data_IF_723099601202
#
_entry.id   IF_723099601202
#
_cell.length_a   1.000
_cell.length_b   1.000
_cell.length_c   1.000
_cell.angle_alpha   90.00
_cell.angle_beta   90.00
_cell.angle_gamma   90.00
#
_symmetry.space_group_name_H-M   'P 1'
#
loop_
_entity.id
_entity.type
_entity.pdbx_description
1 polymer ?
#
# COMPACT_ATOMS: atom_id res chain seq x y z
N UNK A 1 -58.50 -0.67 -13.45
CA UNK A 1 -56.75 -1.02 -14.24
C UNK A 1 -56.00 0.09 -13.21
N UNK A 2 -55.19 -0.94 -12.84
CA UNK A 2 -53.95 -0.44 -11.80
C UNK A 2 -52.80 0.38 -12.45
N UNK A 3 -51.74 2.06 -12.66
CA UNK A 3 -50.79 1.44 -13.53
C UNK A 3 -49.74 2.36 -12.76
N UNK A 4 -48.37 1.12 -12.99
CA UNK A 4 -47.66 1.85 -12.23
C UNK A 4 -46.55 2.22 -12.86
N UNK A 5 -46.09 3.10 -12.40
CA UNK A 5 -45.33 4.11 -12.79
C UNK A 5 -43.72 4.05 -12.55
N UNK A 6 -42.90 3.69 -13.23
CA UNK A 6 -41.47 3.83 -12.52
C UNK A 6 -40.37 5.65 -13.30
N UNK A 7 -40.31 5.90 -12.26
CA UNK A 7 -39.73 7.19 -13.25
C UNK A 7 -38.18 7.60 -12.89
N UNK A 8 -37.61 6.92 -14.24
CA UNK A 8 -36.39 7.09 -14.00
C UNK A 8 -35.72 8.84 -14.67
N UNK A 9 -34.69 9.33 -13.98
CA UNK A 9 -34.46 10.56 -14.15
C UNK A 9 -32.61 10.69 -14.64
N UNK A 10 -32.37 11.65 -15.26
CA UNK A 10 -31.00 11.93 -14.96
C UNK A 10 -30.81 13.66 -14.48
N UNK A 11 -30.38 14.20 -14.00
CA UNK A 11 -30.32 15.53 -13.26
C UNK A 11 -28.71 15.99 -12.95
N UNK A 12 -28.46 17.37 -13.43
CA UNK A 12 -27.80 17.78 -13.32
C UNK A 12 -27.47 18.42 -11.87
N UNK A 13 -26.94 18.52 -10.81
CA UNK A 13 -26.54 18.43 -9.60
C UNK A 13 -24.98 19.43 -9.56
N UNK A 14 -24.87 20.69 -9.10
CA UNK A 14 -23.97 21.21 -8.59
C UNK A 14 -23.76 21.32 -7.18
N UNK A 15 -22.83 20.93 -6.79
CA UNK A 15 -22.58 21.11 -5.46
C UNK A 15 -21.10 21.70 -4.75
N UNK A 16 -20.78 22.27 -3.88
CA UNK A 16 -19.77 23.23 -3.78
C UNK A 16 -18.65 21.88 -2.45
N UNK A 17 -17.75 21.24 -3.06
CA UNK A 17 -16.77 20.75 -2.52
C UNK A 17 -15.46 21.21 -2.17
N UNK A 18 -14.82 20.50 -1.20
CA UNK A 18 -13.52 21.48 -1.13
C UNK A 18 -12.79 20.32 -2.51
N UNK A 19 -11.56 21.22 -2.96
CA UNK A 19 -10.61 21.16 -3.73
C UNK A 19 -9.07 20.59 -3.21
N UNK A 20 -8.54 19.23 -3.13
CA UNK A 20 -7.97 18.80 -2.14
C UNK A 20 -6.42 19.59 -2.83
N UNK A 21 -5.49 19.70 -1.92
CA UNK A 21 -4.29 20.38 -2.28
C UNK A 21 -3.47 19.82 -3.33
N UNK A 22 -2.58 20.06 -4.28
CA UNK A 22 -1.57 19.35 -4.88
C UNK A 22 -0.40 19.65 -3.87
N UNK A 23 0.32 18.37 -4.14
CA UNK A 23 1.15 18.00 -3.67
C UNK A 23 2.83 18.32 -4.55
N UNK A 24 3.54 19.32 -3.94
CA UNK A 24 4.77 19.66 -4.90
C UNK A 24 5.67 18.86 -3.76
N UNK A 25 6.82 18.13 -4.58
CA UNK A 25 7.35 17.35 -4.05
C UNK A 25 9.01 17.77 -3.78
N UNK A 26 9.17 17.81 -2.77
CA UNK A 26 10.66 17.85 -2.54
C UNK A 26 11.92 16.48 -2.41
N UNK A 27 13.01 16.67 -2.90
CA UNK A 27 13.82 15.65 -2.81
C UNK A 27 14.90 15.72 -1.64
N UNK A 28 14.86 14.97 -0.60
CA UNK A 28 15.92 14.52 0.62
C UNK A 28 16.91 13.60 0.49
N UNK A 29 17.81 13.67 -0.11
CA UNK A 29 18.52 12.98 -0.22
C UNK A 29 19.41 12.01 1.19
N UNK A 30 19.08 12.64 2.23
CA UNK A 30 19.24 12.00 3.65
C UNK A 30 18.42 10.87 3.97
N UNK A 31 16.85 10.76 3.51
CA UNK A 31 16.06 10.54 3.60
C UNK A 31 16.02 9.26 2.87
N UNK A 32 15.54 7.80 3.08
CA UNK A 32 15.48 6.65 2.35
C UNK A 32 14.36 6.69 1.02
N UNK A 33 14.71 6.03 0.34
CA UNK A 33 13.53 6.46 -0.51
C UNK A 33 12.13 5.77 -0.52
N UNK A 34 11.80 4.75 0.36
CA UNK A 34 10.86 4.34 0.64
C UNK A 34 10.03 5.16 1.80
N UNK A 35 10.93 6.21 2.20
CA UNK A 35 9.95 7.00 2.83
C UNK A 35 9.56 8.34 2.33
N UNK A 36 8.37 8.98 3.06
CA UNK A 36 7.64 10.29 2.19
C UNK A 36 7.22 10.94 3.76
N UNK A 37 7.33 11.84 3.75
CA UNK A 37 6.42 12.60 4.92
C UNK A 37 5.83 14.09 4.35
N UNK A 38 4.89 14.34 4.68
CA UNK A 38 3.53 15.29 4.62
C UNK A 38 4.63 16.59 5.60
N UNK A 39 5.42 17.71 4.80
CA UNK A 39 6.17 18.27 5.86
C UNK A 39 5.06 19.30 5.64
N UNK A 40 4.48 19.81 4.70
CA UNK A 40 3.29 21.11 5.07
C UNK A 40 2.00 20.22 4.17
N UNK A 41 1.07 20.17 4.79
CA UNK A 41 -0.29 19.85 4.60
C UNK A 41 -1.35 20.91 3.20
N UNK A 42 -0.57 21.43 3.22
CA UNK A 42 -1.28 22.78 2.20
C UNK A 42 -2.47 23.27 2.88
N UNK A 43 -3.27 24.15 2.38
CA UNK A 43 -4.98 24.15 2.49
C UNK A 43 -5.97 23.90 1.59
N UNK A 44 -6.92 23.50 1.70
CA UNK A 44 -7.95 22.69 0.82
C UNK A 44 -8.58 24.17 0.10
N UNK A 45 -8.77 24.38 -1.12
CA UNK A 45 -9.46 25.60 -1.73
C UNK A 45 -10.89 24.78 -1.83
N UNK A 46 -11.81 25.24 -2.47
CA UNK A 46 -12.85 25.13 -3.05
C UNK A 46 -13.18 24.90 -4.49
N UNK A 47 -14.02 23.86 -4.66
CA UNK A 47 -14.41 23.64 -6.84
C UNK A 47 -15.95 23.49 -6.40
N UNK A 48 -16.40 23.91 -7.42
CA UNK A 48 -18.40 23.68 -7.80
C UNK A 48 -18.05 22.59 -8.73
N UNK A 49 -18.14 21.45 -7.98
CA UNK A 49 -18.42 19.80 -9.25
C UNK A 49 -19.86 19.70 -9.80
N UNK A 50 -20.35 19.74 -10.53
CA UNK A 50 -21.70 19.34 -11.38
C UNK A 50 -21.53 17.50 -11.62
N UNK A 51 -22.59 17.44 -10.78
CA UNK A 51 -22.84 15.64 -11.14
C UNK A 51 -23.81 15.42 -11.83
N UNK A 52 -23.57 14.28 -12.80
CA UNK A 52 -24.56 13.76 -13.19
C UNK A 52 -25.66 12.57 -12.07
N UNK A 53 -26.87 12.96 -11.83
CA UNK A 53 -27.45 12.03 -10.88
C UNK A 53 -28.23 11.31 -11.22
N UNK A 54 -28.32 10.05 -11.04
CA UNK A 54 -29.11 9.01 -11.72
C UNK A 54 -30.33 8.76 -10.59
N UNK A 55 -31.78 9.16 -10.83
CA UNK A 55 -32.85 9.05 -9.94
C UNK A 55 -33.44 7.79 -10.34
N UNK A 56 -33.98 7.00 -9.49
CA UNK A 56 -35.30 5.96 -10.18
C UNK A 56 -36.51 6.36 -8.35
N UNK A 57 -37.64 6.60 -9.12
CA UNK A 57 -38.56 6.90 -7.92
C UNK A 57 -38.39 8.20 -7.20
N UNK A 58 -37.53 9.08 -7.55
CA UNK A 58 -36.71 10.28 -7.12
C UNK A 58 -35.71 9.91 -5.96
N UNK A 59 -35.39 8.28 -5.98
CA UNK A 59 -34.23 7.87 -5.16
C UNK A 59 -32.96 8.14 -6.01
N UNK A 60 -32.04 8.64 -5.37
CA UNK A 60 -30.60 8.54 -5.95
C UNK A 60 -30.03 7.31 -6.22
N UNK A 61 -30.03 6.85 -7.47
CA UNK A 61 -29.34 5.34 -7.60
C UNK A 61 -27.61 5.39 -8.01
N UNK A 62 -27.32 6.70 -8.25
CA UNK A 62 -25.81 6.93 -8.66
C UNK A 62 -25.57 8.51 -8.92
N UNK A 63 -24.50 8.65 -8.55
CA UNK A 63 -24.12 9.89 -9.28
C UNK A 63 -23.01 9.75 -9.23
N UNK A 64 -22.10 10.77 -10.76
CA UNK A 64 -20.99 10.81 -11.03
C UNK A 64 -20.42 12.01 -11.53
N UNK A 65 -19.31 12.87 -11.31
CA UNK A 65 -18.89 14.31 -11.64
C UNK A 65 -18.33 14.18 -13.01
N UNK A 66 -19.37 15.45 -13.24
CA UNK A 66 -19.09 15.23 -15.23
C UNK A 66 -18.41 16.88 -15.70
N UNK A 67 -18.32 17.79 -14.49
CA UNK A 67 -17.53 18.88 -14.50
C UNK A 67 -17.17 19.11 -13.10
N UNK A 68 -16.07 20.15 -13.65
CA UNK A 68 -15.65 21.15 -11.95
C UNK A 68 -15.31 22.47 -12.44
N UNK A 69 -15.46 23.37 -11.90
CA UNK A 69 -15.09 24.45 -12.05
C UNK A 69 -14.31 25.03 -10.46
N UNK A 70 -12.81 25.74 -10.13
CA UNK A 70 -12.13 26.48 -9.26
C UNK A 70 -13.25 27.15 -8.78
N UNK A 71 -13.36 27.38 -7.65
CA UNK A 71 -13.74 28.68 -7.16
C UNK A 71 -12.76 29.88 -6.52
N UNK A 72 -12.04 28.75 -5.19
CA UNK A 72 -11.13 29.12 -4.51
C UNK A 72 -9.69 28.07 -4.80
N UNK A 73 -8.55 28.60 -5.17
CA UNK A 73 -7.73 27.63 -5.54
C UNK A 73 -6.68 27.26 -3.93
N UNK A 74 -6.25 26.06 -4.46
CA UNK A 74 -6.18 25.27 -2.56
C UNK A 74 -4.35 25.96 -2.71
N UNK A 75 -3.94 25.64 -1.72
CA UNK A 75 -2.27 25.86 -1.26
C UNK A 75 -1.97 24.53 -1.41
N UNK A 76 -0.87 24.72 -2.15
CA UNK A 76 0.06 23.56 -2.55
C UNK A 76 0.74 22.94 -1.00
N UNK A 77 0.31 21.27 -1.06
CA UNK A 77 1.40 20.80 -0.12
C UNK A 77 2.38 20.67 0.02
N UNK A 78 3.33 20.42 0.79
CA UNK A 78 5.07 19.99 0.60
C UNK A 78 4.66 18.63 0.87
N UNK A 79 4.91 17.26 -0.38
CA UNK A 79 5.59 16.27 -0.01
C UNK A 79 7.13 16.23 0.43
N UNK A 80 8.17 15.85 1.39
CA UNK A 80 9.38 15.48 1.19
C UNK A 80 9.50 14.00 1.01
N UNK A 81 9.84 13.78 0.03
CA UNK A 81 10.30 12.32 -0.89
C UNK A 81 12.04 12.22 -0.43
N UNK A 82 12.42 11.01 -0.02
CA UNK A 82 13.66 9.88 0.17
C UNK A 82 14.06 9.98 -1.33
N UNK A 83 15.29 10.43 -1.16
CA UNK A 83 16.07 10.33 -2.37
C UNK A 83 18.00 9.70 -2.13
N UNK A 84 17.72 8.88 -1.22
CA UNK A 84 18.95 8.71 -0.69
C UNK A 84 19.61 7.58 -1.23
N UNK A 85 21.07 8.18 -1.98
CA UNK A 85 21.27 6.60 -3.09
C UNK A 85 21.60 5.58 -2.05
N UNK A 86 21.38 4.44 -2.72
CA UNK A 86 21.64 2.77 -2.20
C UNK A 86 20.86 2.36 -1.08
N UNK A 87 19.51 3.44 -1.04
CA UNK A 87 18.12 2.75 -0.42
C UNK A 87 16.84 2.56 -1.50
N UNK A 88 17.60 2.18 -2.63
CA UNK A 88 16.11 1.72 -3.48
C UNK A 88 16.08 0.61 -3.32
N UNK A 89 14.41 0.14 -2.96
CA UNK A 89 13.91 -1.08 -2.98
C UNK A 89 12.81 -2.17 -4.26
N UNK A 90 13.62 -2.99 -4.83
CA UNK A 90 13.93 -3.61 -5.54
C UNK A 90 12.12 -4.34 -5.21
N UNK A 91 10.64 -4.15 -6.44
CA UNK A 91 9.77 -5.03 -6.44
C UNK A 91 9.50 -6.27 -5.83
N UNK A 92 8.92 -6.52 -4.78
CA UNK A 92 8.61 -8.09 -4.49
C UNK A 92 8.21 -9.22 -5.43
N UNK A 93 8.23 -10.37 -5.87
CA UNK A 93 7.67 -10.94 -6.75
C UNK A 93 5.95 -11.75 -5.80
N UNK A 94 6.68 -11.77 -4.48
CA UNK A 94 5.99 -12.75 -3.55
C UNK A 94 5.46 -11.96 -2.68
N UNK A 95 4.97 -10.83 -2.46
CA UNK A 95 4.47 -10.68 -1.41
C UNK A 95 4.22 -11.13 -0.15
N UNK A 96 2.85 -11.98 -0.59
CA UNK A 96 1.94 -12.83 -0.10
C UNK A 96 2.76 -13.79 0.77
N UNK A 97 3.47 -14.18 0.65
CA UNK A 97 4.33 -15.66 1.46
C UNK A 97 4.88 -14.30 2.50
N UNK A 98 5.56 -13.66 2.42
CA UNK A 98 6.07 -12.70 3.30
C UNK A 98 4.77 -12.42 4.14
N UNK A 99 3.73 -11.93 3.75
CA UNK A 99 2.98 -11.46 4.77
C UNK A 99 2.41 -12.91 5.61
N UNK A 100 2.20 -13.62 4.85
CA UNK A 100 2.13 -15.15 5.55
C UNK A 100 2.97 -15.31 6.97
N UNK A 101 3.95 -15.63 6.81
CA UNK A 101 4.81 -15.39 7.37
C UNK A 101 4.99 -14.63 8.57
N UNK A 102 4.61 -13.31 8.21
CA UNK A 102 4.59 -12.76 9.69
C UNK A 102 3.82 -12.45 10.51
N UNK A 103 2.50 -13.27 9.54
CA UNK A 103 1.36 -13.57 10.63
C UNK A 103 1.57 -14.85 11.47
N UNK A 104 2.34 -15.91 10.68
CA UNK A 104 3.11 -16.88 11.41
C UNK A 104 4.02 -16.57 12.97
N UNK A 105 4.59 -15.61 12.06
CA UNK A 105 6.30 -14.90 13.16
C UNK A 105 6.11 -13.96 14.34
N UNK A 106 4.61 -12.87 13.75
CA UNK A 106 4.73 -12.29 14.66
C UNK A 106 2.75 -11.68 14.51
N UNK A 107 2.37 -12.28 13.95
CA UNK A 107 0.89 -11.99 14.33
C UNK A 107 0.74 -11.14 12.95
N UNK A 108 1.59 -10.59 11.96
CA UNK A 108 1.13 -9.60 11.39
C UNK A 108 1.74 -7.85 11.44
N UNK A 109 2.56 -8.16 13.03
CA UNK A 109 3.22 -7.33 13.13
C UNK A 109 4.37 -7.15 12.66
N UNK A 110 4.86 -5.83 12.00
CA UNK A 110 6.07 -5.93 11.15
C UNK A 110 7.04 -4.99 11.83
N UNK A 111 6.84 -4.14 13.00
CA UNK A 111 7.25 -3.67 13.56
C UNK A 111 7.16 -4.10 15.30
N UNK A 112 6.95 -5.04 15.19
CA UNK A 112 6.81 -6.04 16.82
C UNK A 112 8.89 -6.03 16.77
N UNK A 113 8.62 -5.40 18.72
CA UNK A 113 9.53 -5.75 19.69
C UNK A 113 9.61 -6.11 20.58
N UNK A 114 9.39 -7.68 21.06
CA UNK A 114 9.34 -8.16 22.59
C UNK A 114 10.38 -8.17 23.24
N UNK A 115 11.41 -7.69 23.16
CA UNK A 115 13.07 -7.96 23.48
C UNK A 115 13.55 -9.14 23.82
N UNK A 116 12.93 -9.96 22.82
CA UNK A 116 13.59 -11.24 22.75
C UNK A 116 14.84 -11.65 21.65
N UNK A 117 15.38 -10.53 21.60
CA UNK A 117 16.26 -10.53 20.55
C UNK A 117 16.53 -10.35 19.07
N UNK A 118 14.91 -10.51 18.73
CA UNK A 118 14.18 -10.68 17.53
C UNK A 118 13.60 -9.67 17.02
N UNK A 119 13.40 -9.15 15.97
CA UNK A 119 12.54 -8.15 15.58
C UNK A 119 11.66 -7.87 14.05
N UNK A 120 10.28 -7.20 14.22
CA UNK A 120 10.00 -7.09 12.73
C UNK A 120 8.76 -8.48 12.70
N UNK A 121 8.36 -7.85 11.33
CA UNK A 121 7.31 -8.90 10.91
C UNK A 121 7.71 -10.43 11.07
N UNK A 122 8.61 -10.82 10.51
CA UNK A 122 9.61 -12.14 10.50
C UNK A 122 10.48 -12.34 11.32
N UNK A 123 10.87 -11.81 12.20
CA UNK A 123 11.65 -12.01 13.71
C UNK A 123 13.08 -12.15 13.49
N UNK A 124 13.75 -11.30 12.76
CA UNK A 124 15.56 -11.44 12.31
C UNK A 124 16.40 -11.41 13.55
N UNK A 125 17.19 -11.52 13.62
CA UNK A 125 18.65 -11.13 14.74
C UNK A 125 19.13 -9.71 14.40
N UNK A 126 19.43 -8.86 15.12
CA UNK A 126 20.42 -7.85 14.63
C UNK A 126 21.56 -8.30 13.95
N UNK A 127 22.68 -9.39 14.21
CA UNK A 127 23.54 -9.83 13.34
C UNK A 127 23.03 -10.30 11.87
N UNK A 128 22.17 -10.74 11.65
CA UNK A 128 21.82 -11.36 10.16
C UNK A 128 21.36 -9.72 9.42
N UNK A 129 20.37 -9.15 10.11
CA UNK A 129 20.20 -7.54 9.51
C UNK A 129 21.54 -7.20 8.87
N UNK A 130 22.57 -6.95 9.68
CA UNK A 130 23.67 -6.06 9.56
C UNK A 130 24.47 -7.43 8.13
N UNK A 131 24.46 -8.45 8.38
CA UNK A 131 25.30 -9.16 7.26
C UNK A 131 24.50 -9.05 5.98
N UNK A 132 22.76 -8.94 6.12
CA UNK A 132 22.29 -8.58 4.53
C UNK A 132 22.17 -7.44 4.58
N UNK A 133 23.11 -6.23 4.30
CA UNK A 133 23.39 -5.30 4.40
C UNK A 133 21.92 -4.17 4.39
N UNK A 134 21.13 -4.49 5.73
CA UNK A 134 19.86 -3.53 6.03
C UNK A 134 20.61 -2.33 6.95
N UNK A 135 21.86 -2.12 7.34
CA UNK A 135 22.53 -0.87 7.52
C UNK A 135 22.39 0.41 6.81
N UNK A 136 22.12 0.17 5.20
CA UNK A 136 22.00 0.99 4.26
C UNK A 136 20.55 1.70 4.68
N UNK A 137 19.77 1.12 5.18
CA UNK A 137 18.22 1.56 5.47
C UNK A 137 17.75 2.33 6.88
N UNK A 138 18.28 1.28 7.82
CA UNK A 138 17.98 1.26 8.98
C UNK A 138 18.97 1.43 9.73
N UNK A 139 19.68 1.62 11.14
CA UNK A 139 20.79 1.79 11.70
C UNK A 139 20.28 0.34 12.81
N UNK A 140 19.30 0.46 13.02
CA UNK A 140 18.82 -1.27 13.84
C UNK A 140 17.23 -1.56 12.81
N UNK A 141 17.04 -2.59 13.17
CA UNK A 141 15.93 -3.70 12.64
C UNK A 141 14.86 -2.45 12.97
N UNK A 142 14.47 -2.05 14.56
CA UNK A 142 13.52 -1.12 15.06
C UNK A 142 13.79 0.29 14.88
N UNK A 143 13.59 0.82 13.61
CA UNK A 143 14.38 2.68 13.41
C UNK A 143 13.01 3.06 13.55
N UNK A 144 12.36 4.01 13.49
CA UNK A 144 11.43 4.57 14.59
C UNK A 144 10.37 4.06 13.91
N UNK A 145 9.35 3.79 15.65
CA UNK A 145 7.49 3.68 14.95
C UNK A 145 7.00 4.80 14.80
N UNK A 146 7.31 5.26 13.64
CA UNK A 146 6.12 6.39 12.87
C UNK A 146 5.19 5.42 12.08
N UNK A 147 3.49 5.34 12.24
CA UNK A 147 2.75 5.35 11.74
C UNK A 147 2.49 5.62 10.05
N UNK A 148 3.57 4.65 9.59
CA UNK A 148 3.52 4.98 8.14
C UNK A 148 4.12 3.58 7.77
N UNK A 149 3.48 2.98 7.24
CA UNK A 149 3.59 2.04 6.15
C UNK A 149 4.50 1.94 5.25
N UNK A 150 5.41 1.88 5.52
CA UNK A 150 6.51 1.97 5.09
C UNK A 150 7.58 0.67 4.50
N UNK A 151 7.22 0.02 3.22
CA UNK A 151 7.23 -1.48 2.64
C UNK A 151 9.01 -0.53 3.43
N UNK A 152 9.35 -2.07 4.69
CA UNK A 152 10.96 -2.37 4.53
C UNK A 152 11.45 -2.58 3.90
N UNK A 153 12.87 -2.98 3.66
CA UNK A 153 14.19 -3.07 2.97
C UNK A 153 14.23 -4.24 2.62
N UNK A 154 12.92 -5.07 1.55
CA UNK A 154 12.87 -6.82 1.55
C UNK A 154 14.17 -7.16 1.23
N UNK A 155 15.10 -6.51 0.75
CA UNK A 155 16.37 -7.14 -0.08
C UNK A 155 17.31 -8.05 0.98
N UNK A 156 17.15 -7.74 2.01
CA UNK A 156 17.58 -9.18 3.18
C UNK A 156 16.51 -9.93 3.73
N UNK A 157 15.43 -10.11 2.80
CA UNK A 157 14.29 -11.46 3.26
C UNK A 157 14.75 -12.84 2.15
N UNK A 158 15.81 -12.73 0.97
CA UNK A 158 16.10 -13.69 0.16
C UNK A 158 17.15 -14.63 0.99
N UNK A 159 18.32 -14.64 1.51
CA UNK A 159 18.81 -15.17 2.62
C UNK A 159 18.87 -15.55 3.48
N UNK A 160 17.20 -15.63 4.20
CA UNK A 160 16.61 -16.92 5.17
C UNK A 160 15.62 -17.44 5.03
N UNK A 161 15.21 -17.76 4.01
CA UNK A 161 13.87 -18.19 3.60
C UNK A 161 14.05 -19.61 4.50
N UNK A 162 15.20 -20.42 4.43
CA UNK A 162 16.05 -21.36 5.26
C UNK A 162 16.41 -21.41 6.64
N UNK A 163 16.12 -20.55 7.48
CA UNK A 163 16.47 -20.29 8.58
C UNK A 163 15.17 -20.34 9.99
N UNK A 164 14.01 -20.75 9.59
CA UNK A 164 12.54 -20.99 10.76
C UNK A 164 11.81 -22.78 9.79
N UNK A 165 12.70 -23.26 9.51
CA UNK A 165 11.63 -24.43 9.18
C UNK A 165 10.42 -24.65 9.39
N UNK A 166 9.26 -24.40 10.80
CA UNK A 166 8.12 -24.33 10.61
C UNK A 166 6.96 -24.12 9.78
N UNK A 167 7.12 -22.14 9.90
CA UNK A 167 6.53 -21.67 8.78
C UNK A 167 6.59 -21.89 7.06
N UNK A 168 7.61 -21.51 7.14
CA UNK A 168 7.89 -21.57 5.61
C UNK A 168 7.59 -22.93 5.42
N UNK A 169 8.10 -23.85 6.47
CA UNK A 169 7.79 -25.47 4.94
C UNK A 169 6.40 -25.87 5.01
N UNK A 170 5.15 -25.50 6.14
CA UNK A 170 3.66 -25.35 5.92
C UNK A 170 3.49 -24.47 4.84
N UNK A 171 3.36 -23.39 4.60
CA UNK A 171 3.57 -22.36 3.16
C UNK A 171 3.52 -22.64 1.70
N UNK A 172 5.34 -22.95 1.54
CA UNK A 172 5.18 -24.10 0.74
C UNK A 172 5.14 -25.02 0.38
N UNK A 173 4.69 -25.97 1.04
CA UNK A 173 4.00 -27.10 0.94
C UNK A 173 3.10 -26.74 0.38
N UNK A 174 1.49 -25.89 0.57
CA UNK A 174 0.33 -25.62 0.04
C UNK A 174 0.44 -24.70 -1.05
N UNK A 175 1.69 -24.42 -1.38
CA UNK A 175 2.11 -23.39 -2.58
C UNK A 175 2.13 -24.72 -3.66
N UNK A 176 2.87 -25.67 -3.12
CA UNK A 176 3.03 -26.52 -4.19
C UNK A 176 1.91 -27.74 -4.54
N UNK A 177 0.99 -27.82 -3.93
CA UNK A 177 -0.12 -28.57 -3.62
C UNK A 177 -1.12 -28.02 -4.66
N UNK A 178 -1.01 -26.84 -4.98
CA UNK A 178 -1.90 -26.11 -6.41
C UNK A 178 -1.22 -26.16 -7.64
N UNK A 179 -0.01 -26.62 -7.97
CA UNK A 179 0.54 -26.69 -8.45
C UNK A 179 1.33 -28.50 -9.55
N UNK A 180 0.22 -29.02 -8.81
CA UNK A 180 0.18 -30.46 -9.34
C UNK A 180 -1.20 -31.25 -9.65
N UNK A 181 -1.48 -31.12 -11.18
CA UNK A 181 -2.65 -32.08 -11.45
C UNK A 181 -3.77 -31.34 -12.48
N UNK A 182 -4.27 -32.03 -13.68
CA UNK A 182 -3.06 -33.17 -14.56
C UNK A 182 -3.73 -33.01 -15.85
N UNK A 183 -2.11 -33.11 -16.56
CA UNK A 183 -2.97 -32.76 -18.24
C UNK A 183 -1.52 -33.83 -18.73
N UNK A 184 -1.74 -35.23 -18.46
CA UNK A 184 -1.18 -36.01 -19.69
C UNK A 184 -2.09 -36.07 -20.80
N UNK A 185 -2.50 -35.34 -22.07
CA UNK A 185 -2.59 -35.98 -23.28
C UNK A 185 -2.26 -34.57 -24.57
N UNK A 186 -1.68 -35.11 -25.55
CA UNK A 186 -2.17 -34.45 -26.52
C UNK A 186 -0.99 -33.51 -26.86
N UNK A 187 0.03 -33.36 -28.08
CA UNK A 187 0.02 -33.86 -28.88
C UNK A 187 1.55 -33.91 -29.70
N UNK A 188 2.07 -34.35 -30.51
CA UNK A 188 3.30 -34.82 -31.43
C UNK A 188 3.53 -36.08 -31.75
N UNK A 189 3.10 -36.80 -33.06
CA UNK A 189 4.02 -36.52 -34.15
C UNK A 189 4.72 -37.51 -34.64
#
# INVERSE_FOLDING_TARGET
>A
MQIEVTRIRMEKVTERVPLPPTPHRIEDPEMNISRQVVEDPGSPGTQDVTFAVAKVNGVETGRLPVANTVIAPARDAVLRVGTKPGTEVPPIPDATVWDAIARCEAGGNWAINTGNGYYGGVQFDQSTWERSGGLRYAPALIWPPVRSRSPSPRRCYNDRAGARGRCAAEEQVRADHTAIGPDRNTAAG
#
